data_IF_188272255241
#
_entry.id   IF_188272255241
#
_cell.length_a   1.000
_cell.length_b   1.000
_cell.length_c   1.000
_cell.angle_alpha   90.00
_cell.angle_beta   90.00
_cell.angle_gamma   90.00
#
_symmetry.space_group_name_H-M   'P 1'
#
loop_
_entity.id
_entity.type
_entity.pdbx_description
1 polymer ?
#
# COMPACT_ATOMS: atom_id res chain seq x y z
N UNK A 1 -11.11 18.96 2.81
CA UNK A 1 -11.98 18.28 3.81
C UNK A 1 -12.70 17.00 3.26
N UNK A 2 -13.90 17.50 2.23
CA UNK A 2 -15.15 16.61 1.66
C UNK A 2 -14.37 15.51 0.97
N UNK A 3 -13.50 15.40 0.71
CA UNK A 3 -12.78 13.67 0.42
C UNK A 3 -12.47 13.13 1.37
N UNK A 4 -11.67 13.74 2.48
CA UNK A 4 -11.52 12.49 3.45
C UNK A 4 -13.10 12.21 4.14
N UNK A 5 -13.93 13.19 4.44
CA UNK A 5 -15.42 12.54 4.59
C UNK A 5 -15.54 11.20 4.56
N UNK A 6 -15.53 11.71 2.63
CA UNK A 6 -16.38 10.64 1.74
C UNK A 6 -15.12 9.17 2.22
N UNK A 7 -13.67 8.94 2.10
CA UNK A 7 -13.02 8.32 2.30
C UNK A 7 -13.64 7.29 3.77
N UNK A 8 -13.66 8.49 4.76
CA UNK A 8 -14.19 7.56 5.93
C UNK A 8 -15.90 7.10 5.76
N UNK A 9 -16.27 8.10 5.17
CA UNK A 9 -17.92 6.88 4.87
C UNK A 9 -17.65 5.88 4.01
N UNK A 10 -16.95 5.91 3.06
CA UNK A 10 -16.44 4.28 2.80
C UNK A 10 -16.05 3.29 3.37
N UNK A 11 -15.46 4.27 4.02
CA UNK A 11 -14.52 2.93 5.38
C UNK A 11 -15.42 2.11 6.18
N UNK A 12 -16.09 3.09 6.37
CA UNK A 12 -16.93 2.36 7.70
C UNK A 12 -18.22 1.60 6.96
N UNK A 13 -19.12 2.29 5.79
CA UNK A 13 -19.98 1.18 4.87
C UNK A 13 -18.95 0.12 4.57
N UNK A 14 -18.11 -0.24 4.31
CA UNK A 14 -16.89 -1.53 3.95
C UNK A 14 -17.03 -2.31 4.68
N UNK A 15 -16.45 -1.58 6.45
CA UNK A 15 -16.70 -2.54 7.54
C UNK A 15 -18.12 -2.92 8.05
N UNK A 16 -18.91 -2.17 7.04
CA UNK A 16 -20.76 -2.60 7.77
C UNK A 16 -21.00 -3.57 6.96
N UNK A 17 -20.86 -3.77 5.51
CA UNK A 17 -20.75 -4.76 4.59
C UNK A 17 -19.56 -6.02 5.19
N UNK A 18 -18.81 -5.88 5.64
CA UNK A 18 -17.94 -7.53 6.30
C UNK A 18 -18.93 -7.68 7.54
N UNK A 19 -19.21 -6.80 8.35
CA UNK A 19 -20.19 -7.47 9.55
C UNK A 19 -21.32 -8.08 8.88
N UNK A 20 -21.67 -7.63 8.10
CA UNK A 20 -23.08 -8.40 7.71
C UNK A 20 -22.76 -9.48 6.17
N UNK A 21 -21.82 -9.75 6.21
CA UNK A 21 -21.24 -10.46 5.28
C UNK A 21 -21.54 -10.52 3.33
N UNK A 22 -22.06 -8.83 3.02
CA UNK A 22 -22.21 -8.42 2.08
C UNK A 22 -21.16 -8.51 1.05
N UNK A 23 -20.88 -9.26 0.45
CA UNK A 23 -19.90 -9.10 -0.26
C UNK A 23 -19.86 -8.60 -1.36
N UNK A 24 -21.41 -8.47 -1.80
CA UNK A 24 -21.22 -7.20 -3.34
C UNK A 24 -21.11 -5.95 -2.67
N UNK A 25 -21.63 -5.50 -1.58
CA UNK A 25 -21.35 -4.44 -0.75
C UNK A 25 -19.82 -3.85 -0.72
N UNK A 26 -19.41 -4.61 -0.34
CA UNK A 26 -17.92 -4.44 -0.38
C UNK A 26 -17.12 -4.68 -1.39
N UNK A 27 -17.07 -4.95 -2.53
CA UNK A 27 -16.88 -5.06 -3.67
C UNK A 27 -17.11 -3.80 -4.60
N UNK A 28 -18.42 -2.99 -3.87
CA UNK A 28 -18.59 -1.99 -4.74
C UNK A 28 -17.82 -0.81 -4.03
N UNK A 29 -17.88 -0.95 -2.69
CA UNK A 29 -17.82 0.24 -1.87
C UNK A 29 -15.97 0.21 -1.37
N UNK A 30 -15.28 -0.98 -1.30
CA UNK A 30 -14.03 -1.34 -1.34
C UNK A 30 -13.13 -0.24 -2.03
N UNK A 31 -13.78 0.26 -3.27
CA UNK A 31 -12.60 1.30 -4.00
C UNK A 31 -12.68 2.88 -4.10
N UNK A 32 -13.96 3.18 -3.29
CA UNK A 32 -14.52 3.97 -2.69
C UNK A 32 -13.48 5.25 -1.65
N UNK A 33 -12.26 4.57 -1.01
CA UNK A 33 -11.84 5.40 -0.09
C UNK A 33 -10.53 5.66 -0.67
N UNK A 34 -10.38 4.61 -1.50
CA UNK A 34 -8.47 5.11 -2.56
C UNK A 34 -9.46 5.98 -3.97
N UNK A 35 -10.44 5.54 -4.39
CA UNK A 35 -11.05 7.25 -5.08
C UNK A 35 -11.41 8.21 -4.79
N UNK A 36 -11.32 8.53 -3.78
CA UNK A 36 -11.65 9.84 -2.61
C UNK A 36 -10.30 10.98 -2.17
N UNK A 37 -8.99 9.84 -1.64
CA UNK A 37 -8.20 9.63 -1.78
C UNK A 37 -6.91 10.37 -2.71
N UNK A 38 -7.54 9.54 -4.17
CA UNK A 38 -6.99 10.37 -5.47
C UNK A 38 -7.67 11.97 -5.95
N UNK A 39 -9.11 12.05 -5.44
CA UNK A 39 -9.14 13.19 -5.54
C UNK A 39 -8.77 14.37 -5.17
N UNK A 40 -9.04 14.38 -3.23
CA UNK A 40 -7.51 14.88 -2.45
C UNK A 40 -6.26 14.86 -2.63
N UNK A 41 -5.61 14.08 -3.47
CA UNK A 41 -4.35 14.20 -3.90
C UNK A 41 -4.42 14.97 -4.79
N UNK A 42 -5.04 15.35 -5.57
CA UNK A 42 -5.46 16.27 -6.95
C UNK A 42 -5.12 17.79 -6.24
N UNK A 43 -5.59 18.25 -5.17
CA UNK A 43 -5.38 19.70 -4.46
C UNK A 43 -4.17 19.46 -4.32
N UNK A 44 -3.24 18.52 -3.82
CA UNK A 44 -1.57 19.15 -3.57
C UNK A 44 -0.98 19.67 -5.04
N UNK A 45 -0.20 20.15 -4.48
CA UNK A 45 0.71 20.92 -5.85
C UNK A 45 1.18 20.02 -6.79
N UNK A 46 1.24 20.36 -8.20
CA UNK A 46 2.08 19.58 -9.27
C UNK A 46 3.34 19.15 -9.09
N UNK A 47 3.33 17.83 -8.93
CA UNK A 47 5.07 17.69 -9.31
C UNK A 47 4.92 16.62 -9.78
N UNK A 48 5.86 16.25 -10.16
CA UNK A 48 6.66 14.68 -10.14
C UNK A 48 6.04 13.79 -9.30
N UNK A 49 6.94 13.86 -8.38
CA UNK A 49 6.12 12.91 -7.10
C UNK A 49 5.10 12.78 -6.82
N UNK A 50 4.00 13.92 -6.95
CA UNK A 50 2.37 13.58 -6.89
C UNK A 50 1.72 12.56 -8.21
N UNK A 51 2.59 13.29 -9.30
CA UNK A 51 1.96 12.46 -10.00
C UNK A 51 1.85 10.29 -9.75
N UNK A 52 3.14 9.94 -9.29
CA UNK A 52 3.64 8.80 -9.76
C UNK A 52 3.01 8.32 -8.11
N UNK A 53 2.53 8.97 -7.28
CA UNK A 53 1.92 8.67 -6.11
C UNK A 53 0.50 8.84 -6.71
N UNK A 54 -0.06 9.48 -7.72
CA UNK A 54 -1.37 9.13 -8.42
C UNK A 54 -1.44 7.84 -8.82
N UNK A 55 -0.34 7.52 -9.80
CA UNK A 55 -0.32 6.73 -10.62
C UNK A 55 -0.35 5.26 -9.83
N UNK A 56 0.44 5.31 -8.67
CA UNK A 56 0.02 4.52 -7.83
C UNK A 56 -1.24 3.96 -6.84
N UNK A 57 -1.96 5.01 -6.81
CA UNK A 57 -2.93 4.80 -6.28
C UNK A 57 -4.63 4.34 -7.25
N UNK A 58 -3.84 4.70 -8.42
CA UNK A 58 -4.47 4.52 -9.66
C UNK A 58 -4.68 2.60 -9.65
N UNK A 59 -3.21 2.12 -9.88
CA UNK A 59 -3.51 0.63 -9.59
C UNK A 59 -3.38 -0.30 -8.11
N UNK A 60 -2.92 0.33 -7.50
CA UNK A 60 -3.57 -0.31 -6.08
C UNK A 60 -5.16 -0.53 -6.25
N UNK A 61 -5.64 0.60 -6.61
CA UNK A 61 -7.26 0.90 -6.69
C UNK A 61 -7.70 -0.66 -7.86
N UNK A 62 -7.08 -0.49 -8.90
CA UNK A 62 -7.13 -1.70 -9.99
C UNK A 62 -6.53 -3.09 -9.43
N UNK A 63 -5.64 -3.12 -8.46
CA UNK A 63 -5.47 -4.26 -7.52
C UNK A 63 -6.51 -4.67 -6.28
N UNK A 64 -6.81 -4.03 -5.90
CA UNK A 64 -8.03 -4.01 -5.41
C UNK A 64 -9.74 -4.66 -5.58
N UNK A 65 -9.58 -4.10 -6.83
CA UNK A 65 -10.75 -4.75 -7.86
C UNK A 65 -10.58 -5.91 -7.90
N UNK A 66 -9.19 -5.98 -8.52
CA UNK A 66 -9.16 -7.64 -9.20
C UNK A 66 -8.47 -8.43 -8.10
N UNK A 67 -8.46 -8.22 -6.77
CA UNK A 67 -8.22 -9.20 -5.81
C UNK A 67 -9.38 -9.76 -5.16
N UNK A 68 -10.63 -8.60 -5.19
CA UNK A 68 -12.10 -8.96 -4.75
C UNK A 68 -12.82 -9.05 -5.80
N UNK A 69 -12.80 -9.92 -6.84
CA UNK A 69 -13.37 -10.06 -8.11
C UNK A 69 -13.50 -11.67 -7.43
N UNK A 70 -14.72 -12.16 -7.74
CA UNK A 70 -15.26 -13.49 -7.38
C UNK A 70 -14.46 -14.38 -8.35
N UNK A 71 -13.57 -14.27 -9.56
CA UNK A 71 -12.67 -15.34 -10.07
C UNK A 71 -11.29 -15.42 -9.34
N UNK A 72 -10.35 -16.30 -9.48
CA UNK A 72 -9.18 -16.11 -9.21
C UNK A 72 -8.15 -15.70 -10.09
N UNK A 73 -8.12 -14.11 -9.82
CA UNK A 73 -7.58 -12.83 -10.66
C UNK A 73 -5.88 -12.85 -9.30
N UNK A 74 -5.98 -13.34 -8.46
CA UNK A 74 -4.83 -13.07 -7.30
C UNK A 74 -3.75 -12.75 -8.05
N UNK A 75 -2.95 -13.38 -9.14
CA UNK A 75 -1.78 -13.22 -9.82
C UNK A 75 -1.89 -12.00 -10.69
N UNK A 76 -3.10 -11.39 -11.16
CA UNK A 76 -3.57 -9.87 -11.78
C UNK A 76 -3.17 -8.81 -10.89
N UNK A 77 -3.97 -9.02 -9.32
CA UNK A 77 -4.28 -8.26 -8.44
C UNK A 77 -2.63 -8.08 -7.75
N UNK A 78 -1.76 -9.09 -7.50
CA UNK A 78 -0.58 -8.64 -7.54
C UNK A 78 0.35 -8.46 -8.37
N UNK A 79 0.04 -7.98 -9.86
CA UNK A 79 0.81 -7.27 -10.76
C UNK A 79 -0.03 -6.13 -10.93
N UNK A 80 -0.90 -5.82 -10.67
CA UNK A 80 -1.31 -4.32 -10.21
C UNK A 80 -0.86 -3.48 -9.23
N UNK A 81 -0.99 -4.16 -7.51
CA UNK A 81 0.24 -3.82 -6.66
C UNK A 81 1.22 -3.62 -6.79
N UNK A 82 2.13 -4.51 -7.69
CA UNK A 82 3.47 -4.33 -8.55
C UNK A 82 4.55 -3.28 -8.75
N UNK A 83 2.84 -2.66 -9.92
CA UNK A 83 3.20 -1.44 -10.80
C UNK A 83 3.19 -0.36 -9.76
N UNK A 84 1.75 -0.63 -9.04
CA UNK A 84 2.18 0.57 -8.16
C UNK A 84 3.04 1.08 -6.82
N UNK A 85 3.70 -0.44 -6.27
CA UNK A 85 5.19 -0.38 -5.44
C UNK A 85 6.07 0.24 -6.51
N UNK A 86 5.83 -0.30 -7.68
CA UNK A 86 7.05 0.70 -8.26
C UNK A 86 6.90 1.83 -9.32
N UNK A 87 5.77 2.96 -8.31
CA UNK A 87 5.63 3.97 -8.89
C UNK A 87 6.10 4.60 -7.79
N UNK A 88 5.33 4.14 -6.28
CA UNK A 88 5.96 4.52 -5.32
C UNK A 88 7.19 4.79 -5.22
N UNK A 89 7.97 3.71 -5.27
CA UNK A 89 9.40 3.63 -5.57
C UNK A 89 9.88 4.55 -6.26
N UNK A 90 9.43 5.15 -7.44
CA UNK A 90 10.12 5.63 -8.37
C UNK A 90 9.66 7.50 -7.65
N UNK A 91 8.61 7.64 -7.10
CA UNK A 91 8.17 8.75 -6.17
C UNK A 91 9.42 9.34 -5.56
N UNK A 92 9.58 8.11 -4.63
CA UNK A 92 10.49 8.48 -3.42
C UNK A 92 11.64 8.52 -3.86
N UNK A 93 12.28 7.64 -4.79
CA UNK A 93 13.59 8.06 -5.42
C UNK A 93 13.60 9.75 -6.32
N UNK A 94 12.75 10.33 -6.80
CA UNK A 94 12.42 11.08 -7.35
C UNK A 94 13.20 12.10 -6.17
N UNK A 95 12.63 12.31 -5.07
CA UNK A 95 12.42 13.31 -3.84
C UNK A 95 14.11 12.97 -3.00
N UNK A 96 14.28 12.05 -2.86
CA UNK A 96 15.86 11.69 -2.37
C UNK A 96 16.51 10.44 -3.06
N UNK A 97 17.92 10.53 -2.88
CA UNK A 97 18.51 9.13 -3.70
C UNK A 97 19.85 8.63 -2.66
N UNK A 98 19.63 9.33 -1.18
CA UNK A 98 20.30 8.34 -0.25
C UNK A 98 19.78 7.29 -0.03
N UNK A 99 21.43 6.23 -0.03
CA UNK A 99 21.18 5.06 -0.37
C UNK A 99 20.70 4.48 1.77
N UNK A 100 20.76 5.04 3.02
CA UNK A 100 20.21 4.66 3.82
C UNK A 100 20.45 3.20 3.91
N UNK A 101 21.29 2.60 4.12
CA UNK A 101 21.95 1.42 4.79
C UNK A 101 21.41 0.66 5.84
N UNK A 102 20.96 1.01 6.93
CA UNK A 102 20.20 0.93 7.90
C UNK A 102 18.84 0.77 7.31
N UNK A 103 18.19 1.23 6.74
CA UNK A 103 16.61 1.07 6.27
C UNK A 103 16.61 0.12 5.28
N UNK A 104 18.00 -0.02 4.55
CA UNK A 104 17.60 -0.93 3.54
C UNK A 104 18.08 -2.33 4.13
N UNK A 105 18.66 -2.37 5.32
CA UNK A 105 18.95 -3.71 6.00
C UNK A 105 17.61 -4.20 7.00
N UNK A 106 16.88 -3.49 7.25
CA UNK A 106 15.65 -3.48 7.82
C UNK A 106 14.82 -3.65 6.55
N UNK A 107 14.77 -3.09 6.22
CA UNK A 107 13.85 -3.49 4.80
C UNK A 107 13.94 -5.66 4.30
N UNK A 108 15.21 -5.45 3.66
CA UNK A 108 15.68 -6.95 3.31
C UNK A 108 15.57 -8.33 4.63
N UNK A 109 15.65 -7.67 5.99
CA UNK A 109 15.79 -8.35 7.16
C UNK A 109 13.67 -8.76 6.84
N UNK A 110 13.28 -7.73 7.29
CA UNK A 110 11.74 -7.77 7.16
C UNK A 110 11.32 -8.60 5.99
N UNK A 111 11.41 -8.53 4.62
CA UNK A 111 11.03 -9.08 3.60
C UNK A 111 11.80 -10.95 3.35
N UNK A 112 12.77 -10.76 3.80
CA UNK A 112 13.52 -11.94 3.71
C UNK A 112 12.54 -12.98 4.68
N UNK A 113 12.06 -12.48 6.15
CA UNK A 113 11.66 -13.57 7.10
C UNK A 113 10.76 -13.79 6.48
N UNK A 114 9.65 -12.82 6.05
CA UNK A 114 8.40 -12.84 5.60
C UNK A 114 8.44 -13.91 4.57
N UNK A 115 9.46 -13.55 3.46
CA UNK A 115 9.00 -14.44 2.54
C UNK A 115 9.74 -16.06 2.81
N UNK A 116 10.76 -16.24 3.74
CA UNK A 116 11.12 -17.44 3.78
C UNK A 116 9.94 -18.17 4.88
N UNK A 117 8.95 -17.25 5.13
CA UNK A 117 7.86 -17.96 5.96
C UNK A 117 6.53 -18.63 5.09
N UNK A 118 6.66 -17.89 4.09
CA UNK A 118 5.50 -17.87 3.08
C UNK A 118 5.75 -19.36 2.28
N UNK A 119 7.46 -18.89 1.46
CA UNK A 119 8.11 -20.59 0.68
C UNK A 119 7.88 -21.68 1.99
N UNK A 120 8.12 -21.43 2.78
CA UNK A 120 7.75 -23.01 3.74
C UNK A 120 6.92 -23.28 4.11
N UNK A 121 5.81 -22.61 3.87
CA UNK A 121 3.99 -23.14 3.61
C UNK A 121 4.33 -23.75 2.48
N UNK A 122 5.08 -23.69 1.22
CA UNK A 122 4.66 -23.94 0.18
C UNK A 122 3.48 -23.27 -0.97
N UNK A 123 4.61 -22.62 -1.68
CA UNK A 123 3.91 -21.25 -2.81
C UNK A 123 3.15 -21.98 -3.83
N UNK A 124 4.11 -22.82 -4.27
CA UNK A 124 4.25 -23.56 -5.47
C UNK A 124 4.19 -23.00 -7.07
N UNK A 125 3.51 -22.54 -7.89
CA UNK A 125 3.68 -21.92 -9.10
C UNK A 125 3.50 -20.35 -8.87
N UNK A 126 3.17 -19.85 -7.42
CA UNK A 126 3.32 -18.95 -7.41
C UNK A 126 4.77 -17.96 -6.61
N UNK A 127 5.46 -19.02 -6.38
CA UNK A 127 7.14 -18.46 -6.07
C UNK A 127 7.38 -17.50 -6.63
N UNK A 128 8.18 -17.48 -7.88
CA UNK A 128 8.14 -16.22 -8.62
C UNK A 128 6.98 -15.14 -8.67
N UNK A 129 6.25 -15.00 -8.78
CA UNK A 129 5.18 -13.79 -8.82
C UNK A 129 5.52 -13.42 -7.30
N UNK A 130 5.29 -13.96 -6.06
CA UNK A 130 5.48 -13.65 -5.01
C UNK A 130 7.15 -13.40 -4.21
N UNK A 131 8.27 -13.87 -4.89
CA UNK A 131 9.29 -12.95 -4.62
C UNK A 131 9.33 -11.70 -5.40
N UNK A 132 9.09 -11.79 -6.61
CA UNK A 132 9.30 -10.65 -7.69
C UNK A 132 8.29 -9.11 -6.49
N UNK A 133 7.33 -9.69 -5.78
CA UNK A 133 6.79 -8.89 -5.67
C UNK A 133 7.09 -8.26 -3.83
N UNK A 134 7.56 -9.47 -3.31
CA UNK A 134 8.29 -8.92 -2.20
C UNK A 134 9.30 -7.78 -2.66
N UNK A 135 10.17 -8.65 -3.24
CA UNK A 135 11.55 -7.54 -3.68
C UNK A 135 10.86 -5.78 -3.82
N UNK A 136 10.26 -6.18 -4.51
CA UNK A 136 9.53 -4.41 -4.81
C UNK A 136 8.71 -3.73 -3.89
N UNK A 137 7.94 -4.45 -3.19
CA UNK A 137 7.47 -3.66 -1.78
C UNK A 137 8.85 -3.35 -1.06
N UNK A 138 9.97 -4.67 -0.45
CA UNK A 138 10.66 -4.21 0.41
C UNK A 138 11.71 -3.31 -0.16
N UNK A 139 11.67 -2.59 -1.57
CA UNK A 139 12.26 -1.48 -2.18
C UNK A 139 12.18 -0.45 -1.92
N UNK A 140 10.27 -0.12 -2.32
CA UNK A 140 9.70 0.60 -1.59
C UNK A 140 9.45 1.05 -0.38
N UNK A 141 9.47 0.06 0.65
CA UNK A 141 9.62 0.61 1.96
C UNK A 141 11.20 1.38 2.32
N UNK A 142 11.99 0.28 1.71
CA UNK A 142 12.97 1.49 1.78
C UNK A 142 13.77 2.61 1.58
N UNK A 143 12.67 3.04 0.43
CA UNK A 143 12.91 4.04 -0.01
C UNK A 143 12.19 5.36 0.61
N UNK A 144 10.89 4.86 1.46
CA UNK A 144 9.94 5.55 2.26
C UNK A 144 10.93 6.13 2.94
N UNK A 145 11.49 5.08 4.22
CA UNK A 145 12.40 5.16 5.00
C UNK A 145 13.08 6.18 4.62
N UNK A 146 14.01 5.68 3.50
CA UNK A 146 15.12 6.83 3.17
C UNK A 146 15.29 8.03 3.14
N UNK A 147 14.01 8.53 3.54
CA UNK A 147 13.72 9.64 2.63
C UNK A 147 13.39 10.43 4.32
N UNK A 148 13.45 9.63 5.78
CA UNK A 148 14.05 9.97 7.47
C UNK A 148 15.41 10.41 7.51
N UNK A 149 15.64 11.39 7.80
CA UNK A 149 16.79 12.24 8.04
C UNK A 149 17.54 12.64 6.65
N UNK A 150 16.35 12.86 5.45
CA UNK A 150 17.21 13.58 4.31
C UNK A 150 16.48 15.24 4.30
N UNK A 151 16.59 15.75 3.32
CA UNK A 151 16.28 17.50 3.54
C UNK A 151 14.38 17.02 2.82
N UNK A 152 14.23 16.37 2.70
CA UNK A 152 12.30 16.19 2.38
C UNK A 152 11.99 16.71 3.70
N UNK A 153 11.34 17.63 3.64
CA UNK A 153 10.16 18.22 4.73
C UNK A 153 9.71 16.82 5.38
N UNK A 154 10.13 16.74 7.20
CA UNK A 154 9.93 15.80 8.10
C UNK A 154 8.60 15.62 8.01
N UNK A 155 7.44 16.07 7.71
CA UNK A 155 6.19 15.45 8.20
C UNK A 155 5.78 14.64 6.82
N UNK A 156 6.18 14.81 5.55
CA UNK A 156 6.28 14.32 4.53
C UNK A 156 6.69 13.22 4.53
N UNK A 157 7.92 12.92 4.65
CA UNK A 157 8.95 12.30 5.35
C UNK A 157 8.67 11.18 5.82
N UNK A 158 7.97 11.80 7.38
CA UNK A 158 7.31 10.70 8.29
C UNK A 158 6.16 9.53 8.13
N UNK A 159 5.09 10.65 7.06
CA UNK A 159 3.96 9.87 6.26
C UNK A 159 3.65 9.19 5.47
N UNK A 160 4.86 9.11 4.58
CA UNK A 160 5.38 8.17 3.86
C UNK A 160 5.80 6.96 4.45
N UNK A 161 7.07 7.66 5.50
CA UNK A 161 7.41 6.51 6.16
C UNK A 161 6.18 5.14 6.91
N UNK A 162 5.43 5.86 7.76
CA UNK A 162 4.42 5.15 8.09
C UNK A 162 3.12 4.70 7.25
N UNK A 163 2.97 5.33 5.98
CA UNK A 163 2.45 4.62 5.22
C UNK A 163 2.72 3.75 4.49
N UNK A 164 3.87 3.63 4.23
CA UNK A 164 4.80 2.42 3.61
C UNK A 164 4.68 1.18 4.40
N UNK A 165 5.11 1.54 5.41
CA UNK A 165 5.07 0.59 6.83
C UNK A 165 3.72 0.02 7.28
N UNK A 166 2.22 0.83 7.02
CA UNK A 166 1.35 0.35 6.96
C UNK A 166 0.01 -0.73 5.89
N UNK A 167 1.22 0.03 4.36
CA UNK A 167 1.20 -0.62 3.57
C UNK A 167 1.64 -2.58 3.20
N UNK A 168 3.12 -2.45 4.17
CA UNK A 168 3.98 -3.65 3.90
C UNK A 168 3.40 -4.46 4.84
N UNK A 169 2.86 -4.17 6.42
CA UNK A 169 2.17 -4.75 7.13
C UNK A 169 0.96 -5.55 6.70
N UNK A 170 -0.06 -4.38 5.57
CA UNK A 170 -1.54 -4.70 5.10
C UNK A 170 -1.09 -5.90 4.03
N UNK A 171 -0.01 -6.05 2.94
CA UNK A 171 0.40 -7.02 2.54
C UNK A 171 1.00 -8.51 3.06
N UNK A 172 1.69 -8.31 4.19
CA UNK A 172 2.19 -9.46 5.01
C UNK A 172 1.06 -9.84 5.66
N UNK A 173 -0.25 -9.76 6.06
CA UNK A 173 -1.29 -10.03 6.96
C UNK A 173 -1.72 -11.07 5.41
N UNK A 174 -2.35 -10.15 4.45
CA UNK A 174 -2.68 -10.61 2.94
C UNK A 174 -2.39 -12.28 2.94
N UNK A 175 -0.19 -12.16 2.84
CA UNK A 175 0.26 -12.93 1.91
C UNK A 175 -0.19 -14.44 3.29
N UNK A 176 0.27 -14.05 4.91
CA UNK A 176 -0.23 -15.20 5.91
C UNK A 176 -1.34 -15.58 5.81
N UNK A 177 -2.71 -15.04 5.31
CA UNK A 177 -3.89 -15.59 5.58
C UNK A 177 -4.21 -16.32 4.49
N UNK A 178 -3.58 -16.11 3.19
CA UNK A 178 -3.48 -16.62 2.09
C UNK A 178 -2.39 -17.91 1.93
N UNK A 179 -1.09 -18.04 2.65
CA UNK A 179 -0.65 -19.23 2.34
C UNK A 179 0.03 -19.98 3.70
N UNK A 180 -0.75 -19.19 4.54
CA UNK A 180 -0.24 -19.88 5.86
C UNK A 180 -1.42 -20.50 7.14
N UNK A 181 -2.08 -19.21 7.17
CA UNK A 181 -3.35 -19.29 8.20
C UNK A 181 -4.05 -18.73 7.72
N UNK A 182 -5.44 -19.11 7.42
CA UNK A 182 -7.01 -18.13 7.20
C UNK A 182 -7.19 -17.89 9.48
N UNK A 183 -7.79 -16.44 9.43
CA UNK A 183 -8.04 -16.21 10.40
C UNK A 183 -9.58 -14.86 10.23
N UNK A 184 -10.19 -14.87 11.15
CA UNK A 184 -11.35 -14.02 11.40
C UNK A 184 -11.00 -12.29 11.19
N UNK A 185 -10.12 -11.93 11.59
CA UNK A 185 -9.31 -10.62 11.71
C UNK A 185 -8.79 -10.09 10.93
N UNK A 186 -8.49 -11.11 9.41
CA UNK A 186 -7.38 -10.51 8.52
C UNK A 186 -8.01 -9.69 7.82
N UNK A 187 -9.24 -9.83 7.58
CA UNK A 187 -9.95 -8.66 6.26
C UNK A 187 -9.95 -7.40 6.98
N UNK A 188 -9.93 -7.20 8.52
CA UNK A 188 -10.31 -6.21 8.82
C UNK A 188 -8.79 -5.93 9.37
N UNK A 189 -8.23 -6.27 9.55
CA UNK A 189 -6.65 -6.10 9.82
C UNK A 189 -6.01 -5.68 8.04
N UNK A 190 -5.98 -6.14 6.90
CA UNK A 190 -5.84 -6.40 5.84
C UNK A 190 -5.94 -4.32 5.43
N UNK A 191 -7.31 -4.55 5.49
CA UNK A 191 -7.98 -3.00 4.94
C UNK A 191 -8.13 -1.99 5.46
N UNK A 192 -8.08 -1.92 6.87
CA UNK A 192 -7.72 -0.88 7.71
C UNK A 192 -6.17 -0.03 7.75
N UNK A 193 -5.38 -0.99 8.18
CA UNK A 193 -3.89 -0.85 7.48
C UNK A 193 -3.46 -0.37 5.91
N UNK A 194 -4.16 -0.82 4.88
CA UNK A 194 -4.33 -0.92 3.52
C UNK A 194 -4.54 0.58 3.40
N UNK A 195 -5.81 1.17 3.68
CA UNK A 195 -6.48 2.61 3.91
C UNK A 195 -5.48 3.62 4.47
N UNK A 196 -5.39 3.32 5.69
CA UNK A 196 -3.92 4.05 6.31
C UNK A 196 -2.95 3.92 5.61
N UNK A 197 -2.83 2.95 4.94
CA UNK A 197 -0.92 2.86 4.11
C UNK A 197 -1.43 4.36 3.63
N UNK A 198 -2.10 3.93 2.17
CA UNK A 198 -2.45 5.04 1.09
C UNK A 198 -2.95 6.26 1.37
N UNK A 199 -3.80 6.28 2.74
CA UNK A 199 -3.82 7.81 2.92
C UNK A 199 -2.66 8.45 3.85
N UNK A 200 -1.28 7.68 4.43
CA UNK A 200 0.05 8.14 4.65
C UNK A 200 1.00 8.49 3.34
N UNK A 201 0.83 7.64 2.49
CA UNK A 201 1.41 7.64 1.50
C UNK A 201 1.10 9.14 0.62
N UNK A 202 -0.14 9.34 0.52
CA UNK A 202 -1.00 10.20 -0.59
C UNK A 202 -0.60 11.77 0.40
N UNK A 203 -0.64 11.86 1.72
CA UNK A 203 -0.57 12.74 2.41
C UNK A 203 0.55 13.07 2.58
N UNK A 204 1.54 12.50 2.32
CA UNK A 204 3.23 12.68 1.83
C UNK A 204 3.17 13.67 0.80
N UNK A 205 2.79 13.93 -0.19
CA UNK A 205 2.74 14.86 -1.33
C UNK A 205 2.18 16.38 -0.81
N UNK A 206 1.39 16.32 0.24
CA UNK A 206 0.82 17.80 0.76
C UNK A 206 2.26 18.41 1.77
N UNK A 207 2.91 18.86 0.65
CA UNK A 207 4.24 19.33 1.22
C UNK A 207 3.64 21.17 1.58
N UNK A 208 4.26 20.79 3.26
CA UNK A 208 3.98 22.44 3.84
C UNK A 208 5.10 22.88 3.37
N UNK A 209 5.28 24.31 2.96
CA UNK A 209 6.40 25.21 2.89
C UNK A 209 7.14 25.25 3.96
N UNK A 210 8.65 24.99 3.98
CA UNK A 210 9.55 25.58 4.97
C UNK A 210 8.92 27.13 5.67
N UNK A 211 8.46 26.75 7.19
CA UNK A 211 8.13 28.32 7.52
C UNK A 211 9.72 28.56 7.78
#
# INVERSE_FOLDING_TARGET
MGWLILALMGAATFLYGLSIHATLLCLLVKPLPVLALLGWLHDAPPSDYRRWISLGLLFSLLGDVLLAWPADLFVFGLGAFLVAHLAYLKAYTSDCRRLAPVPLLLALVAGAALLGLLISHGLGPLLVPVIVYGLAISAMLWRALARLGSDVPKRSAQLAAAGAVAFVFSDSVIGISRFVVAFDAAPYLIILSYWLGQWGIAASAFRQKPR
#
